data_IF_389169128343
#
_entry.id   IF_389169128343
#
_cell.length_a   1.000
_cell.length_b   1.000
_cell.length_c   1.000
_cell.angle_alpha   90.00
_cell.angle_beta   90.00
_cell.angle_gamma   90.00
#
_symmetry.space_group_name_H-M   'P 1'
#
loop_
_entity.id
_entity.type
_entity.pdbx_description
1 polymer ?
#
# COMPACT_ATOMS: atom_id res chain seq x y z
N UNK A 1 -19.83 32.89 0.86
CA UNK A 1 -20.15 31.42 0.40
C UNK A 1 -20.14 31.10 -0.75
N UNK A 2 -18.84 30.68 -1.38
CA UNK A 2 -19.01 30.14 -2.58
C UNK A 2 -18.82 28.60 -2.34
N UNK A 3 -19.75 28.44 -3.41
CA UNK A 3 -19.97 26.95 -3.50
C UNK A 3 -18.46 25.89 -3.91
N UNK A 4 -18.58 24.75 -3.46
CA UNK A 4 -17.43 23.79 -3.47
C UNK A 4 -18.06 22.81 -4.79
N UNK A 5 -18.27 23.48 -6.06
CA UNK A 5 -18.50 22.73 -7.53
C UNK A 5 -17.22 21.43 -7.69
N UNK A 6 -17.20 20.45 -6.87
CA UNK A 6 -16.10 19.13 -7.05
C UNK A 6 -15.99 19.00 -8.55
N UNK A 7 -15.48 19.68 -9.32
CA UNK A 7 -15.33 19.20 -10.74
C UNK A 7 -14.50 18.05 -10.74
N UNK A 8 -15.83 17.25 -11.75
CA UNK A 8 -15.71 15.50 -12.11
C UNK A 8 -14.77 15.74 -13.14
N UNK A 9 -14.00 16.69 -13.55
CA UNK A 9 -12.94 16.26 -14.85
C UNK A 9 -11.49 16.36 -14.28
N UNK A 10 -10.94 16.00 -13.11
CA UNK A 10 -9.92 16.06 -12.44
C UNK A 10 -9.40 14.92 -12.22
N UNK A 11 -10.11 13.43 -12.62
CA UNK A 11 -9.91 12.16 -12.07
C UNK A 11 -9.79 11.50 -13.63
N UNK A 12 -8.68 10.48 -13.49
CA UNK A 12 -8.85 9.41 -14.46
C UNK A 12 -9.11 8.09 -14.16
N UNK A 13 -9.44 7.07 -13.83
CA UNK A 13 -9.27 5.81 -13.03
C UNK A 13 -8.20 4.44 -13.76
N UNK A 14 -7.76 3.85 -13.29
CA UNK A 14 -6.97 2.77 -13.27
C UNK A 14 -7.38 1.84 -12.45
N UNK A 15 -8.04 0.41 -12.97
CA UNK A 15 -8.62 -0.37 -13.04
C UNK A 15 -7.22 -1.29 -12.55
N UNK A 16 -7.67 -2.01 -11.74
CA UNK A 16 -6.97 -2.76 -10.80
C UNK A 16 -7.72 -4.27 -10.68
N UNK A 17 -7.17 -5.13 -10.97
CA UNK A 17 -7.99 -6.57 -11.26
C UNK A 17 -7.37 -7.53 -10.02
N UNK A 18 -7.98 -7.76 -9.19
CA UNK A 18 -8.66 -8.89 -8.31
C UNK A 18 -8.39 -10.41 -8.68
N UNK A 19 -7.94 -11.55 -8.28
CA UNK A 19 -7.54 -12.48 -8.01
C UNK A 19 -9.04 -13.47 -8.67
N UNK A 20 -10.11 -12.54 -7.99
CA UNK A 20 -11.45 -13.37 -7.81
C UNK A 20 -12.08 -12.93 -9.58
N UNK A 21 -11.95 -12.31 -10.09
CA UNK A 21 -12.44 -11.38 -11.17
C UNK A 21 -12.54 -9.99 -11.15
N UNK A 22 -13.14 -9.62 -9.90
CA UNK A 22 -13.21 -7.75 -9.39
C UNK A 22 -12.57 -7.00 -9.31
N UNK A 23 -12.85 -6.05 -9.72
CA UNK A 23 -12.12 -4.55 -9.90
C UNK A 23 -12.30 -3.83 -8.94
N UNK A 24 -10.67 -3.36 -8.63
CA UNK A 24 -10.80 -1.96 -7.68
C UNK A 24 -10.70 -0.69 -8.88
N UNK A 25 -11.36 0.28 -8.71
CA UNK A 25 -11.57 1.69 -9.15
C UNK A 25 -10.64 2.22 -8.48
N UNK A 26 -9.62 2.80 -9.08
CA UNK A 26 -8.90 3.90 -8.15
C UNK A 26 -8.35 4.74 -9.24
N UNK A 27 -9.28 6.06 -8.65
CA UNK A 27 -8.82 7.52 -9.07
C UNK A 27 -7.42 8.11 -8.80
N UNK A 28 -7.02 8.71 -9.95
CA UNK A 28 -5.85 9.55 -9.92
C UNK A 28 -6.26 10.29 -10.34
N UNK A 29 -4.88 11.49 -10.64
CA UNK A 29 -5.46 12.86 -10.78
C UNK A 29 -4.22 13.24 -11.92
N UNK A 30 -5.06 14.35 -13.02
CA UNK A 30 -4.61 14.94 -14.07
C UNK A 30 -3.18 15.91 -13.66
N UNK A 31 -3.52 16.69 -12.48
CA UNK A 31 -3.01 17.16 -11.83
C UNK A 31 -2.45 16.89 -10.72
N UNK A 32 -1.00 17.12 -9.88
CA UNK A 32 -1.08 17.40 -8.63
C UNK A 32 0.55 16.44 -8.58
N UNK A 33 0.98 16.06 -7.22
CA UNK A 33 1.74 15.63 -6.89
C UNK A 33 2.07 14.04 -7.17
N UNK A 34 3.24 13.58 -6.75
CA UNK A 34 3.46 12.23 -7.01
C UNK A 34 2.87 11.12 -6.23
N UNK A 35 1.83 11.73 -5.31
CA UNK A 35 1.13 10.65 -4.60
C UNK A 35 -0.34 11.12 -5.30
N UNK A 36 -0.18 11.32 -6.27
CA UNK A 36 -2.07 11.67 -6.74
C UNK A 36 -1.97 9.99 -8.36
N UNK A 37 -0.90 9.05 -8.94
CA UNK A 37 -0.56 8.09 -9.33
C UNK A 37 -0.64 6.42 -8.43
N UNK A 38 -1.17 5.97 -9.16
CA UNK A 38 -0.88 4.04 -8.91
C UNK A 38 0.25 3.71 -9.78
N UNK A 39 1.44 3.72 -8.65
CA UNK A 39 2.93 2.86 -9.08
C UNK A 39 2.76 1.79 -9.08
N UNK A 40 4.11 1.16 -9.45
CA UNK A 40 4.11 0.09 -9.83
C UNK A 40 4.68 -0.55 -8.98
N UNK A 41 5.09 -0.56 -8.04
CA UNK A 41 5.59 -1.29 -6.28
C UNK A 41 4.16 -1.49 -5.97
N UNK A 42 3.16 -0.10 -5.88
CA UNK A 42 1.59 -0.35 -5.09
C UNK A 42 0.83 -1.50 -6.04
N UNK A 43 1.07 -2.05 -7.03
CA UNK A 43 0.55 -3.16 -7.91
C UNK A 43 1.13 -4.01 -7.24
N UNK A 44 2.29 -4.15 -7.73
CA UNK A 44 3.10 -5.17 -7.16
C UNK A 44 3.04 -5.84 -5.82
N UNK A 45 2.68 -4.93 -5.25
CA UNK A 45 2.15 -5.20 -3.20
C UNK A 45 1.01 -5.52 -3.31
N UNK A 46 -0.08 -5.10 -4.36
CA UNK A 46 -1.14 -5.46 -3.76
C UNK A 46 -1.38 -6.97 -4.55
N UNK A 47 -0.60 -7.51 -5.51
CA UNK A 47 -0.83 -8.70 -6.40
C UNK A 47 -0.15 -9.19 -5.23
N UNK A 48 0.86 -9.24 -5.00
CA UNK A 48 1.98 -10.02 -3.34
C UNK A 48 0.60 -10.47 -2.70
N UNK A 49 -0.38 -9.40 -1.84
CA UNK A 49 -1.34 -10.13 -1.09
C UNK A 49 -2.12 -11.35 -1.74
N UNK A 50 -2.50 -11.03 -2.67
CA UNK A 50 -3.47 -11.70 -3.35
C UNK A 50 -2.72 -13.71 -3.84
N UNK A 51 -1.68 -13.36 -3.24
CA UNK A 51 -0.82 -14.58 -3.30
C UNK A 51 -1.30 -16.03 -2.80
N UNK A 52 -1.30 -17.05 -3.36
CA UNK A 52 -2.30 -18.49 -2.78
C UNK A 52 -1.84 -18.94 -1.18
N UNK A 53 -0.36 -18.30 -0.99
CA UNK A 53 0.46 -18.66 0.20
C UNK A 53 -0.11 -17.71 1.61
N UNK A 54 -0.91 -16.50 0.77
CA UNK A 54 -1.87 -15.90 1.60
C UNK A 54 -2.62 -15.42 1.66
N UNK A 55 -3.30 -15.69 0.35
CA UNK A 55 -4.61 -15.80 0.12
C UNK A 55 -4.98 -16.95 -0.59
N UNK A 56 -5.83 -17.76 -0.36
CA UNK A 56 -6.54 -18.79 -1.15
C UNK A 56 -8.03 -19.22 -0.87
N UNK A 57 -8.99 -19.00 -1.00
CA UNK A 57 -10.19 -19.37 -0.55
C UNK A 57 -10.77 -20.52 -0.56
N UNK A 58 -10.19 -21.07 -2.34
CA UNK A 58 -10.37 -22.44 -2.32
C UNK A 58 -9.75 -23.53 -1.12
N UNK A 59 -8.72 -23.10 -0.26
CA UNK A 59 -7.79 -23.91 0.47
C UNK A 59 -8.30 -23.57 1.58
N UNK A 60 -8.96 -22.26 2.15
CA UNK A 60 -9.22 -21.33 3.26
C UNK A 60 -8.37 -20.97 3.78
N UNK A 61 -7.13 -20.72 3.00
CA UNK A 61 -5.98 -19.56 3.57
C UNK A 61 -6.68 -18.15 3.22
N UNK A 62 -6.20 -17.50 4.00
CA UNK A 62 -6.80 -15.75 4.03
C UNK A 62 -6.01 -15.56 5.33
N UNK A 63 -4.72 -14.99 5.54
CA UNK A 63 -3.81 -14.44 6.05
C UNK A 63 -4.71 -13.22 6.94
N UNK A 64 -5.15 -12.08 5.91
CA UNK A 64 -5.58 -10.89 5.90
C UNK A 64 -6.99 -10.71 7.28
N UNK A 65 -7.70 -11.83 6.98
CA UNK A 65 -8.74 -11.85 7.64
C UNK A 65 -8.34 -11.20 9.70
N UNK A 66 -9.02 -10.25 9.73
CA UNK A 66 -9.50 -9.81 10.93
C UNK A 66 -7.62 -9.17 11.59
N UNK A 67 -6.59 -9.27 10.64
CA UNK A 67 -5.35 -8.32 10.77
C UNK A 67 -5.89 -6.81 10.41
N UNK A 68 -5.23 -6.13 11.95
CA UNK A 68 -4.87 -4.70 11.80
C UNK A 68 -3.81 -4.23 11.11
N UNK A 69 -4.30 -3.48 9.77
CA UNK A 69 -2.75 -2.93 8.99
C UNK A 69 -3.23 -1.29 8.92
N UNK A 70 -1.59 -0.99 8.94
CA UNK A 70 -1.66 0.43 8.53
C UNK A 70 -0.73 0.72 7.75
N UNK A 71 -1.26 1.55 6.53
CA UNK A 71 -0.57 1.85 5.41
C UNK A 71 -0.01 3.46 5.83
N UNK A 72 1.63 3.68 5.34
CA UNK A 72 2.24 4.39 5.39
C UNK A 72 2.45 5.20 3.84
N UNK A 73 2.29 6.35 3.44
CA UNK A 73 2.18 6.90 2.17
C UNK A 73 1.58 6.40 1.16
N UNK A 74 -0.16 5.71 1.43
CA UNK A 74 -0.97 5.30 0.52
C UNK A 74 -1.17 6.54 -0.50
N UNK A 75 -0.61 7.00 -0.87
CA UNK A 75 -1.13 7.94 -1.86
C UNK A 75 -2.54 7.98 -2.79
N UNK A 76 -2.72 6.90 -3.47
CA UNK A 76 -4.25 6.73 -4.18
C UNK A 76 -5.06 5.34 -3.38
N UNK A 77 -3.91 4.66 -2.20
CA UNK A 77 -4.99 3.89 -1.36
C UNK A 77 -4.96 2.53 -2.05
N UNK A 78 -4.52 1.96 -3.09
CA UNK A 78 -4.80 0.72 -3.77
C UNK A 78 -4.18 -0.03 -2.84
N UNK A 79 -2.99 -0.31 -2.17
CA UNK A 79 -2.56 -1.54 -1.25
C UNK A 79 -3.39 -1.58 -0.33
N UNK A 80 -4.18 -0.87 0.62
CA UNK A 80 -4.84 -0.90 1.52
C UNK A 80 -5.79 -1.59 1.52
N UNK A 81 -6.58 -0.99 0.13
CA UNK A 81 -7.84 -1.09 -0.40
C UNK A 81 -8.13 -2.90 -0.78
N UNK A 82 -6.72 -3.03 -1.19
CA UNK A 82 -6.60 -4.52 -1.35
C UNK A 82 -7.00 -4.90 -0.41
N UNK A 83 -5.95 -4.90 0.46
CA UNK A 83 -5.75 -5.55 2.00
C UNK A 83 -7.32 -5.79 2.90
N UNK A 84 -8.09 -4.58 2.53
CA UNK A 84 -9.02 -4.63 3.15
C UNK A 84 -10.50 -5.03 2.56
N UNK A 85 -10.24 -5.27 0.86
CA UNK A 85 -11.12 -6.03 -0.20
C UNK A 85 -10.93 -7.68 0.40
N UNK A 86 -9.91 -8.11 1.14
CA UNK A 86 -9.05 -9.43 1.48
C UNK A 86 -9.38 -9.60 2.93
N UNK A 87 -10.29 -8.93 3.23
CA UNK A 87 -10.81 -9.27 4.72
C UNK A 87 -10.41 -8.47 6.24
N UNK A 88 -8.44 -7.46 5.63
CA UNK A 88 -7.93 -6.67 6.86
C UNK A 88 -8.71 -5.11 7.37
N UNK A 89 -8.33 -5.09 8.57
CA UNK A 89 -8.75 -3.37 9.20
C UNK A 89 -7.61 -3.09 9.06
N UNK A 90 -7.91 -1.71 7.59
CA UNK A 90 -6.88 -0.91 7.24
C UNK A 90 -6.94 0.25 7.62
N UNK A 91 -6.04 1.17 8.26
CA UNK A 91 -5.91 2.92 8.22
C UNK A 91 -4.79 2.92 7.38
N UNK A 92 -5.51 3.69 6.01
CA UNK A 92 -4.49 4.25 5.08
C UNK A 92 -4.04 5.37 5.55
N UNK A 93 -2.71 6.07 4.80
CA UNK A 93 -2.49 7.39 5.82
C UNK A 93 -1.55 7.83 4.81
N UNK A 94 -1.49 9.42 4.58
CA UNK A 94 -0.77 10.24 3.70
C UNK A 94 -1.19 11.45 4.07
N UNK A 95 -0.02 12.50 3.14
CA UNK A 95 -0.56 14.03 3.51
C UNK A 95 -1.45 14.22 3.61
N UNK A 96 -2.25 15.62 4.06
CA UNK A 96 -3.42 16.10 4.01
C UNK A 96 -4.07 16.43 2.82
N UNK A 97 -3.21 16.67 1.98
CA UNK A 97 -4.04 17.20 0.48
C UNK A 97 -3.99 16.08 -0.18
N UNK A 98 -3.78 14.65 -0.02
CA UNK A 98 -4.22 13.57 -0.20
C UNK A 98 -5.17 12.64 0.45
N UNK A 99 -5.83 13.50 1.28
CA UNK A 99 -6.71 12.48 2.55
C UNK A 99 -8.22 12.81 1.41
N UNK A 100 -8.57 13.80 1.06
CA UNK A 100 -9.91 14.05 -0.53
C UNK A 100 -9.14 12.88 -1.21
N UNK A 101 -8.41 12.56 -2.18
CA UNK A 101 -8.32 11.11 -2.96
C UNK A 101 -8.01 10.23 -2.39
N UNK A 102 -7.92 9.53 -1.06
CA UNK A 102 -8.23 8.96 -0.24
C UNK A 102 -9.89 8.39 -0.39
N UNK A 103 -10.23 9.24 0.15
CA UNK A 103 -12.05 9.27 0.15
C UNK A 103 -13.15 8.86 -0.53
N UNK A 104 -12.54 9.56 -2.14
CA UNK A 104 -12.77 9.08 -3.19
C UNK A 104 -13.22 7.65 -3.20
N UNK A 105 -11.51 7.37 -3.35
CA UNK A 105 -11.12 5.50 -3.71
C UNK A 105 -12.06 4.69 -2.70
N UNK A 106 -12.26 4.61 -1.49
CA UNK A 106 -12.95 4.21 -0.58
C UNK A 106 -14.12 4.41 -1.16
N UNK A 107 -14.95 5.66 -1.00
CA UNK A 107 -15.98 5.54 -1.41
C UNK A 107 -16.44 4.64 -2.70
N UNK A 108 -15.52 4.90 -3.73
CA UNK A 108 -15.57 4.40 -5.15
C UNK A 108 -15.84 2.41 -5.14
N UNK A 109 -14.93 1.94 -4.28
CA UNK A 109 -14.62 0.48 -3.43
C UNK A 109 -15.58 0.02 -2.39
N UNK A 110 -16.28 0.74 -1.87
CA UNK A 110 -16.75 0.51 -0.45
C UNK A 110 -17.18 -1.06 -0.51
N UNK A 111 -18.50 -1.21 -1.56
CA UNK A 111 -18.78 -2.72 -1.80
C UNK A 111 -17.94 -3.87 -2.39
N UNK A 112 -16.31 -3.88 -2.53
CA UNK A 112 -15.69 -4.81 -2.39
C UNK A 112 -14.87 -5.03 -0.89
N UNK A 113 -15.15 -4.26 -0.21
CA UNK A 113 -15.15 -4.18 1.41
C UNK A 113 -16.00 -5.00 1.86
N UNK A 114 -15.97 -6.00 1.85
CA UNK A 114 -16.96 -7.14 2.26
C UNK A 114 -16.85 -7.80 4.34
N UNK A 115 -15.42 -8.24 4.79
CA UNK A 115 -15.31 -8.49 5.69
C UNK A 115 -14.12 -7.51 6.43
N UNK A 116 -13.43 -6.96 5.46
CA UNK A 116 -12.50 -5.65 6.39
C UNK A 116 -13.23 -3.87 6.34
N UNK A 117 -12.10 -3.92 6.68
CA UNK A 117 -12.50 -2.06 6.69
C UNK A 117 -11.30 -1.02 6.39
N UNK A 118 -11.91 0.02 5.49
CA UNK A 118 -10.67 0.97 5.72
C UNK A 118 -11.29 2.40 5.98
N UNK A 119 -10.13 3.04 6.37
CA UNK A 119 -10.53 4.36 6.76
C UNK A 119 -9.25 5.29 6.64
N UNK A 120 -9.39 6.67 6.12
CA UNK A 120 -8.16 7.02 6.03
C UNK A 120 -7.82 8.10 7.06
N UNK A 121 -6.97 8.57 7.48
CA UNK A 121 -6.14 9.34 8.72
C UNK A 121 -4.48 10.03 8.03
N UNK A 122 -4.30 11.43 8.42
CA UNK A 122 -2.89 11.96 8.47
C UNK A 122 -1.73 11.65 9.76
N UNK A 123 -0.73 11.32 8.74
CA UNK A 123 0.61 10.61 10.05
C UNK A 123 2.20 11.54 9.60
N UNK A 124 2.47 11.67 10.80
CA UNK A 124 3.93 12.16 11.06
C UNK A 124 5.19 11.30 10.03
N UNK A 125 5.89 12.40 10.01
CA UNK A 125 7.38 11.90 9.23
C UNK A 125 7.07 9.93 9.68
N UNK A 126 7.59 9.36 8.76
CA UNK A 126 7.56 7.89 8.48
C UNK A 126 8.17 6.98 9.15
N UNK A 127 9.94 7.60 9.70
CA UNK A 127 11.10 6.91 10.36
C UNK A 127 10.41 6.93 11.75
N UNK A 128 10.01 7.72 12.53
CA UNK A 128 9.48 7.92 13.67
C UNK A 128 8.38 7.42 14.00
N UNK A 129 7.62 7.81 13.29
CA UNK A 129 6.34 6.16 13.15
C UNK A 129 6.05 5.22 13.22
N UNK A 130 7.18 4.31 12.57
CA UNK A 130 7.89 3.09 12.78
C UNK A 130 8.22 2.92 14.11
N UNK A 131 9.15 3.76 14.55
CA UNK A 131 9.57 3.32 16.05
C UNK A 131 8.18 3.27 17.25
N UNK A 132 7.62 4.46 17.03
CA UNK A 132 6.37 4.15 17.87
C UNK A 132 5.49 3.57 17.75
N UNK A 133 4.83 2.79 16.41
CA UNK A 133 3.85 2.00 16.33
C UNK A 133 4.21 0.42 16.25
N UNK A 134 5.41 0.20 15.73
CA UNK A 134 6.13 -1.27 15.72
C UNK A 134 6.36 -1.86 16.59
N UNK A 135 5.15 -2.70 17.16
CA UNK A 135 5.73 -3.84 18.51
C UNK A 135 6.71 -4.89 18.15
N UNK A 136 7.02 -5.85 19.11
CA UNK A 136 7.45 -6.90 18.93
C UNK A 136 6.83 -8.21 17.49
N UNK A 137 5.31 -8.18 17.87
CA UNK A 137 4.80 -8.71 16.85
C UNK A 137 4.11 -8.28 15.83
N UNK A 138 4.69 -6.92 15.25
CA UNK A 138 4.55 -6.09 14.28
C UNK A 138 5.34 -6.67 12.74
N UNK A 139 4.76 -7.05 11.87
CA UNK A 139 5.11 -7.65 10.58
C UNK A 139 5.23 -6.29 9.72
N UNK A 140 6.26 -5.60 9.71
CA UNK A 140 6.45 -4.26 8.49
C UNK A 140 6.53 -5.05 6.82
N UNK A 141 5.14 -4.71 5.83
CA UNK A 141 5.51 -5.25 4.41
C UNK A 141 6.16 -4.02 3.89
N UNK A 142 7.50 -4.02 3.40
CA UNK A 142 7.76 -2.79 2.52
C UNK A 142 8.17 -2.99 1.29
N UNK A 143 7.15 -2.30 0.29
CA UNK A 143 7.49 -2.78 -1.45
C UNK A 143 8.23 -1.19 -1.92
N UNK A 144 8.83 -1.22 -2.65
CA UNK A 144 9.88 -0.37 -2.99
C UNK A 144 10.38 -0.46 -4.59
N UNK A 145 10.57 0.22 -5.67
CA UNK A 145 11.03 0.36 -6.76
C UNK A 145 12.42 1.11 -6.23
N UNK A 146 13.16 0.40 -6.76
CA UNK A 146 15.00 0.15 -6.59
C UNK A 146 15.62 1.65 -7.86
N UNK A 147 15.85 2.43 -7.70
CA UNK A 147 16.34 3.79 -8.65
C UNK A 147 18.06 4.36 -8.70
N UNK A 148 18.48 3.84 -9.32
CA UNK A 148 19.71 4.23 -9.83
C UNK A 148 20.48 5.24 -10.32
N UNK A 149 19.30 6.50 -10.30
CA UNK A 149 19.55 7.86 -11.25
C UNK A 149 19.31 8.80 -9.81
N UNK A 150 20.59 9.85 -10.35
CA UNK A 150 20.30 11.00 -9.20
C UNK A 150 20.66 10.70 -7.64
N UNK A 151 19.77 11.55 -6.94
CA UNK A 151 19.87 11.44 -5.68
C UNK A 151 19.75 9.77 -4.66
N UNK A 152 18.49 8.96 -5.25
CA UNK A 152 18.06 8.14 -5.13
C UNK A 152 18.74 6.80 -4.33
N UNK A 153 19.88 6.23 -5.00
CA UNK A 153 20.29 5.53 -4.56
C UNK A 153 21.49 6.31 -3.18
N UNK A 154 21.60 7.15 -3.30
CA UNK A 154 22.19 7.79 -1.65
C UNK A 154 20.81 7.60 -0.55
N UNK A 155 19.90 7.91 -1.25
CA UNK A 155 18.46 8.35 0.09
C UNK A 155 18.09 7.10 -0.06
N UNK A 156 18.14 5.85 -0.81
CA UNK A 156 17.70 4.49 0.32
C UNK A 156 18.62 4.13 0.76
N UNK A 157 20.21 4.42 0.45
CA UNK A 157 21.40 3.54 1.42
C UNK A 157 21.07 4.32 2.78
N UNK A 158 20.86 6.32 3.08
CA UNK A 158 20.70 6.67 3.73
C UNK A 158 19.46 5.80 4.71
N UNK A 159 18.33 5.46 4.26
CA UNK A 159 16.91 5.06 4.62
C UNK A 159 17.37 3.72 5.39
N UNK A 160 17.89 2.79 4.51
CA UNK A 160 18.07 1.40 5.29
C UNK A 160 19.44 1.48 6.41
N UNK A 161 20.46 2.35 6.37
CA UNK A 161 21.01 2.83 7.51
C UNK A 161 20.41 3.05 8.62
N UNK A 162 19.28 3.68 8.45
CA UNK A 162 18.57 3.96 9.74
C UNK A 162 17.97 2.99 10.09
N UNK A 163 17.05 2.48 9.72
CA UNK A 163 15.92 1.60 9.35
C UNK A 163 16.89 0.31 10.28
N UNK A 164 18.13 0.01 9.71
CA UNK A 164 18.37 -1.32 10.21
C UNK A 164 19.49 -1.19 11.44
N UNK A 165 19.40 0.07 12.29
CA UNK A 165 19.30 -0.08 13.72
C UNK A 165 18.69 0.02 14.72
N UNK A 166 17.25 -0.41 14.35
CA UNK A 166 16.26 -0.50 15.05
C UNK A 166 15.80 -1.64 14.49
N UNK A 167 15.91 -2.29 13.11
CA UNK A 167 15.09 -3.03 12.85
C UNK A 167 15.84 -4.61 11.86
N UNK A 168 15.40 -5.24 12.00
CA UNK A 168 15.98 -6.57 10.31
C UNK A 168 14.99 -6.89 9.34
N UNK A 169 15.79 -6.78 8.41
CA UNK A 169 14.91 -6.90 7.06
C UNK A 169 15.16 -8.70 6.01
N UNK A 170 14.40 -8.84 5.81
CA UNK A 170 14.43 -10.38 4.81
C UNK A 170 13.78 -9.83 3.26
N UNK A 171 14.45 -10.07 2.46
CA UNK A 171 13.64 -9.47 1.13
C UNK A 171 13.35 -11.12 0.10
N UNK A 172 11.63 -10.78 -0.15
CA UNK A 172 10.89 -11.84 -0.55
C UNK A 172 11.42 -12.07 -1.87
N UNK A 173 11.98 -13.10 -2.35
CA UNK A 173 12.65 -13.70 -3.55
C UNK A 173 11.66 -13.26 -4.68
N UNK A 174 11.90 -13.52 -5.88
CA UNK A 174 10.43 -13.29 -7.10
C UNK A 174 9.53 -14.22 -7.16
N UNK A 175 10.40 -15.52 -6.96
CA UNK A 175 9.82 -16.86 -6.93
C UNK A 175 8.43 -17.07 -5.75
N UNK A 176 8.81 -16.36 -5.19
CA UNK A 176 7.22 -16.02 -3.73
C UNK A 176 6.54 -15.03 -4.24
N UNK A 177 7.08 -13.68 -5.38
CA UNK A 177 6.04 -12.97 -5.89
C UNK A 177 4.66 -13.41 -6.47
N UNK A 178 3.98 -12.16 -7.02
CA UNK A 178 2.71 -12.68 -7.96
C UNK A 178 3.63 -13.15 -9.56
N UNK A 179 3.54 -14.01 -10.63
CA UNK A 179 4.34 -14.61 -11.35
C UNK A 179 4.11 -13.68 -12.41
N UNK A 180 3.08 -12.66 -12.87
CA UNK A 180 2.52 -11.75 -13.88
C UNK A 180 3.55 -10.38 -13.17
N UNK A 181 3.37 -9.99 -12.20
CA UNK A 181 3.23 -8.64 -11.47
C UNK A 181 4.45 -8.78 -10.24
N UNK A 182 5.75 -9.05 -11.51
CA UNK A 182 6.60 -8.81 -10.33
C UNK A 182 7.76 -8.18 -11.46
N UNK A 183 9.08 -7.66 -10.60
CA UNK A 183 10.12 -7.29 -11.16
C UNK A 183 11.72 -7.18 -10.70
N UNK A 184 12.38 -7.47 -11.40
CA UNK A 184 14.03 -7.28 -10.66
C UNK A 184 14.09 -6.07 -10.04
N UNK A 185 13.47 -5.12 -10.56
CA UNK A 185 13.79 -3.58 -9.75
C UNK A 185 12.78 -2.90 -8.77
N UNK A 186 11.71 -4.04 -8.60
CA UNK A 186 10.93 -3.87 -7.39
C UNK A 186 10.95 -4.85 -6.31
N UNK A 187 11.14 -4.63 -5.31
CA UNK A 187 11.55 -5.89 -3.85
C UNK A 187 10.89 -5.30 -2.65
N UNK A 188 9.99 -6.51 -2.09
CA UNK A 188 9.41 -6.41 -1.23
C UNK A 188 10.28 -7.14 -0.51
N UNK A 189 10.15 -6.54 0.87
CA UNK A 189 10.69 -6.60 2.45
C UNK A 189 9.71 -6.92 3.33
N UNK A 190 10.20 -7.75 4.30
CA UNK A 190 9.45 -8.39 5.48
C UNK A 190 10.62 -7.40 6.35
N UNK A 191 9.79 -6.62 7.05
CA UNK A 191 10.81 -6.09 8.65
C UNK A 191 10.04 -6.22 9.37
N UNK A 192 11.02 -6.50 10.68
CA UNK A 192 10.51 -6.81 11.94
C UNK A 192 11.63 -6.10 13.53
N UNK A 193 11.02 -5.33 14.12
CA UNK A 193 11.90 -5.01 14.99
C UNK A 193 12.79 -5.76 15.76
N UNK A 194 14.34 -5.64 15.48
CA UNK A 194 15.22 -6.11 16.58
C UNK A 194 15.14 -6.49 17.42
N UNK A 195 15.28 -7.74 18.04
CA UNK A 195 15.53 -8.47 19.04
C UNK A 195 16.62 -8.21 20.55
#
# INVERSE_FOLDING_TARGET
MAEHTLHHNNYFTRDVEKNDGSVLKIKQCFKGDVGCVVWDAAIVLSKYLETKTLYDPCSGVNMWASKNILELGAGTGVVGLMAASLGAQVTVTDLEDLQSLLQVNIQDNQELVSSGSIEAKSVKPLVETLKHLVGPETTIICCYEQRTVGVNPKVEKQFFELLLQDFQSEEIPLNKQDPEYNSPDIRILHIRRAV
#
